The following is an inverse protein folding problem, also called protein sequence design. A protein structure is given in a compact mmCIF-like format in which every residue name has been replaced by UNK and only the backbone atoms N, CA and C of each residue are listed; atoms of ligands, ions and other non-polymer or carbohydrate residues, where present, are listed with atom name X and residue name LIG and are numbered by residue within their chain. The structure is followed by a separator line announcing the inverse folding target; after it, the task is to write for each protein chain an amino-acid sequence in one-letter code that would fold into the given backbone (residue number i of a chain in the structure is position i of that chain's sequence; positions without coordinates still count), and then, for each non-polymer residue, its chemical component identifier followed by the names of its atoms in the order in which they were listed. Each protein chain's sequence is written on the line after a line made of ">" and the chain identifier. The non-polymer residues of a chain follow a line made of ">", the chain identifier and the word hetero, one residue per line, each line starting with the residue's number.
data_IF_812993009106
#
_entry.id   IF_812993009106
#
_cell.length_a   1.000
_cell.length_b   1.000
_cell.length_c   1.000
_cell.angle_alpha   90.00
_cell.angle_beta   90.00
_cell.angle_gamma   90.00
#
_symmetry.space_group_name_H-M   'P 1'
#
loop_
_entity.id
_entity.type
_entity.pdbx_description
1 polymer ?
#
# COMPACT_ATOMS: atom_id res chain seq x y z
N UNK A 1 -7.18 14.20 37.78
CA UNK A 1 -7.83 14.94 36.32
C UNK A 1 -7.67 14.09 35.38
N UNK A 2 -8.97 13.72 35.56
CA UNK A 2 -9.38 12.50 34.07
C UNK A 2 -10.30 13.08 33.68
N UNK A 3 -10.53 12.68 31.74
CA UNK A 3 -11.70 13.05 30.91
C UNK A 3 -11.34 13.93 30.07
N UNK A 4 -10.50 13.85 28.85
CA UNK A 4 -10.23 14.28 27.33
C UNK A 4 -9.68 13.43 26.99
N UNK A 5 -10.27 12.55 25.88
CA UNK A 5 -9.51 12.02 24.93
C UNK A 5 -10.47 11.07 24.09
N UNK A 6 -11.56 10.72 24.37
CA UNK A 6 -12.75 10.39 23.38
C UNK A 6 -13.27 10.67 22.07
N UNK A 7 -12.61 12.15 21.52
CA UNK A 7 -13.41 12.46 20.45
C UNK A 7 -12.40 11.76 19.41
N UNK A 8 -11.32 11.20 18.95
CA UNK A 8 -10.65 11.00 17.71
C UNK A 8 -10.39 10.56 17.47
N UNK A 9 -11.88 8.78 17.67
CA UNK A 9 -12.15 7.89 16.81
C UNK A 9 -12.92 8.19 15.58
N UNK A 10 -13.88 9.27 15.51
CA UNK A 10 -14.89 9.53 14.57
C UNK A 10 -14.28 10.04 13.28
N UNK A 11 -12.88 10.88 13.09
CA UNK A 11 -12.35 11.00 12.34
C UNK A 11 -11.41 10.32 10.85
N UNK A 12 -11.50 9.05 11.41
CA UNK A 12 -10.33 8.03 10.58
C UNK A 12 -11.64 7.46 10.04
N UNK A 13 -12.85 7.32 10.25
CA UNK A 13 -13.81 7.06 9.23
C UNK A 13 -14.67 7.24 8.21
N UNK A 14 -13.90 8.85 8.49
CA UNK A 14 -14.28 9.53 7.16
C UNK A 14 -13.98 9.58 6.08
N UNK A 15 -12.40 9.22 6.15
CA UNK A 15 -11.33 9.11 4.87
C UNK A 15 -11.38 7.68 4.39
N UNK A 16 -12.07 6.89 4.39
CA UNK A 16 -12.44 5.47 3.77
C UNK A 16 -13.47 5.34 3.60
N UNK A 17 -14.34 6.20 3.46
CA UNK A 17 -16.48 6.56 2.83
C UNK A 17 -16.16 6.65 1.63
N UNK A 18 -14.74 7.49 1.18
CA UNK A 18 -15.15 7.86 -0.43
C UNK A 18 -14.56 7.21 -1.49
N UNK A 19 -14.31 5.84 -0.72
CA UNK A 19 -14.47 4.42 -1.91
C UNK A 19 -15.72 4.02 -1.87
N UNK A 20 -17.11 4.24 -1.53
CA UNK A 20 -18.36 3.41 -1.07
C UNK A 20 -19.06 4.68 -1.20
N UNK A 21 -19.14 6.29 -1.41
CA UNK A 21 -19.78 6.88 -1.86
C UNK A 21 -20.39 7.85 -2.68
N UNK A 22 -19.99 7.29 -4.31
CA UNK A 22 -20.83 7.91 -5.21
C UNK A 22 -21.72 7.43 -5.23
N UNK A 23 -22.85 7.11 -4.49
CA UNK A 23 -24.42 6.68 -4.75
C UNK A 23 -25.11 7.71 -3.78
N UNK A 24 -25.57 8.93 -4.68
CA UNK A 24 -27.07 9.46 -4.06
C UNK A 24 -26.80 10.02 -2.52
N UNK A 25 -26.70 11.79 -2.85
CA UNK A 25 -28.06 12.24 -2.18
C UNK A 25 -28.28 13.73 -2.75
N UNK A 26 -28.39 13.64 -4.34
CA UNK A 26 -28.94 15.21 -4.83
C UNK A 26 -30.65 14.54 -4.92
N UNK A 27 -31.10 15.09 -3.83
CA UNK A 27 -32.88 15.60 -3.82
C UNK A 27 -32.80 16.94 -3.70
N UNK A 28 -33.40 17.87 -4.85
CA UNK A 28 -34.33 18.61 -5.53
C UNK A 28 -34.28 19.07 -7.37
N UNK A 29 -35.12 18.57 -7.99
CA UNK A 29 -35.12 19.12 -9.28
C UNK A 29 -35.66 17.92 -10.14
N UNK A 30 -37.22 17.80 -10.22
CA UNK A 30 -37.26 16.42 -11.08
C UNK A 30 -37.10 17.24 -12.91
N UNK A 31 -37.28 16.13 -13.58
CA UNK A 31 -37.35 15.49 -14.46
C UNK A 31 -37.38 14.18 -14.85
N UNK A 32 -38.52 14.02 -15.40
CA UNK A 32 -38.73 12.14 -15.54
C UNK A 32 -37.81 11.08 -15.90
N UNK A 33 -37.45 9.82 -15.60
CA UNK A 33 -36.95 9.32 -16.40
C UNK A 33 -37.84 7.81 -16.34
N UNK A 34 -38.34 7.70 -17.68
CA UNK A 34 -39.28 6.49 -17.51
C UNK A 34 -38.28 4.98 -18.30
N UNK A 35 -38.66 4.41 -17.17
CA UNK A 35 -38.46 2.96 -18.20
C UNK A 35 -36.97 2.35 -17.89
N UNK A 36 -36.52 1.92 -16.99
CA UNK A 36 -34.88 0.64 -17.43
C UNK A 36 -34.75 -0.14 -16.08
N UNK A 37 -35.78 -1.09 -15.89
CA UNK A 37 -35.38 -2.02 -14.51
C UNK A 37 -33.51 -2.04 -14.59
N UNK A 38 -33.74 -1.56 -13.78
CA UNK A 38 -31.65 -2.05 -12.88
C UNK A 38 -32.26 -3.35 -11.83
N UNK A 39 -31.97 -4.11 -12.68
CA UNK A 39 -31.35 -5.59 -11.97
C UNK A 39 -30.55 -4.75 -11.01
N UNK A 40 -30.13 -4.68 -9.83
CA UNK A 40 -29.97 -4.37 -8.87
C UNK A 40 -29.15 -6.18 -8.70
N UNK A 41 -28.48 -6.26 -8.92
CA UNK A 41 -27.45 -7.82 -8.38
C UNK A 41 -27.11 -7.41 -7.43
N UNK A 42 -27.78 -8.52 -6.45
CA UNK A 42 -27.44 -8.36 -5.09
C UNK A 42 -25.74 -9.09 -5.13
N UNK A 43 -25.02 -8.43 -4.87
CA UNK A 43 -23.64 -8.53 -5.13
C UNK A 43 -23.65 -9.06 -3.29
N UNK A 44 -23.34 -10.17 -2.86
CA UNK A 44 -23.34 -10.74 -1.50
C UNK A 44 -22.25 -9.56 -0.99
N UNK A 45 -23.08 -9.55 0.27
CA UNK A 45 -22.70 -8.34 1.37
C UNK A 45 -21.19 -8.73 1.93
N UNK A 46 -20.22 -8.48 0.80
CA UNK A 46 -18.41 -8.83 1.73
C UNK A 46 -18.00 -7.93 2.01
N UNK A 47 -17.76 -7.97 3.29
CA UNK A 47 -17.89 -7.32 4.25
C UNK A 47 -16.18 -7.29 4.54
N UNK A 48 -15.73 -5.80 4.16
CA UNK A 48 -14.42 -5.87 4.56
C UNK A 48 -14.01 -5.58 6.02
N UNK A 49 -12.96 -6.48 7.07
CA UNK A 49 -12.96 -6.73 7.88
C UNK A 49 -12.01 -5.59 8.80
N UNK A 50 -11.34 -4.50 9.47
CA UNK A 50 -11.20 -3.59 9.60
C UNK A 50 -10.20 -3.81 11.39
N UNK A 51 -9.26 -4.12 11.71
CA UNK A 51 -8.57 -4.14 12.73
C UNK A 51 -7.54 -3.17 13.26
N UNK A 52 -7.38 -2.61 14.37
CA UNK A 52 -6.68 -1.24 14.81
C UNK A 52 -6.00 -1.75 16.13
N UNK A 53 -4.96 -1.40 16.50
CA UNK A 53 -3.95 -1.73 17.73
C UNK A 53 -2.81 -0.35 17.29
N UNK A 54 -2.19 -0.74 18.70
CA UNK A 54 -1.16 0.79 18.68
C UNK A 54 0.26 -0.46 19.28
N UNK A 55 1.13 0.48 18.53
CA UNK A 55 2.22 -0.41 18.56
C UNK A 55 3.29 0.43 19.38
N UNK A 56 4.05 -0.27 20.53
CA UNK A 56 4.83 0.39 21.48
C UNK A 56 6.86 0.03 20.67
N UNK A 57 6.81 1.84 20.17
CA UNK A 57 8.47 1.22 19.36
C UNK A 57 9.80 1.84 20.48
N UNK A 58 11.10 1.65 20.23
CA UNK A 58 11.83 2.36 21.06
C UNK A 58 11.15 3.95 21.54
N UNK A 59 12.10 3.87 22.66
CA UNK A 59 11.67 5.22 23.54
C UNK A 59 10.49 5.27 24.04
N UNK A 60 9.33 4.37 24.15
CA UNK A 60 8.29 4.80 24.78
C UNK A 60 6.96 5.13 24.10
N UNK A 61 7.67 5.76 22.89
CA UNK A 61 6.36 5.88 21.50
C UNK A 61 5.59 4.99 21.35
N UNK A 62 4.21 5.61 21.36
CA UNK A 62 3.32 4.49 20.37
C UNK A 62 2.71 5.24 19.65
N UNK A 63 2.96 4.18 18.26
CA UNK A 63 2.10 4.40 17.06
C UNK A 63 0.79 3.81 16.56
N UNK A 64 -0.04 3.98 16.36
CA UNK A 64 -1.47 4.04 15.75
C UNK A 64 -1.02 3.21 14.01
N UNK A 65 -1.31 1.89 14.18
CA UNK A 65 -1.67 1.21 13.09
C UNK A 65 -2.95 0.59 13.12
N UNK A 66 -3.24 0.33 11.70
CA UNK A 66 -4.64 -0.24 11.08
C UNK A 66 -4.30 -1.67 10.03
N UNK A 67 -5.51 -2.10 10.17
CA UNK A 67 -5.35 -2.79 8.68
C UNK A 67 -6.67 -3.33 8.34
N UNK A 68 -7.25 -3.62 7.21
CA UNK A 68 -8.26 -4.19 6.39
C UNK A 68 -7.97 -5.36 5.54
N UNK A 69 -8.79 -6.24 6.06
CA UNK A 69 -8.89 -7.83 5.59
C UNK A 69 -9.90 -7.68 4.52
N UNK A 70 -9.57 -8.06 3.36
CA UNK A 70 -10.94 -8.29 2.08
C UNK A 70 -10.86 -10.24 2.05
N UNK A 71 -11.46 -11.11 3.05
CA UNK A 71 -11.66 -12.23 2.42
C UNK A 71 -11.72 -13.20 1.32
N UNK A 72 -12.66 -12.75 0.38
CA UNK A 72 -12.94 -13.03 -0.24
C UNK A 72 -12.03 -12.97 -1.64
N UNK A 73 -11.36 -11.92 -1.37
CA UNK A 73 -9.76 -12.04 -1.96
C UNK A 73 -8.51 -12.42 -1.52
N UNK A 74 -8.41 -12.86 -0.30
CA UNK A 74 -7.31 -12.91 0.47
C UNK A 74 -6.58 -12.20 0.66
N UNK A 75 -7.10 -10.53 0.69
CA UNK A 75 -6.02 -9.57 0.55
C UNK A 75 -6.00 -8.85 1.90
N UNK A 76 -4.90 -8.92 2.65
CA UNK A 76 -4.48 -7.93 3.89
C UNK A 76 -3.96 -6.76 3.61
N UNK A 77 -4.34 -5.66 3.72
CA UNK A 77 -3.82 -3.86 3.96
C UNK A 77 -3.08 -3.77 4.97
N UNK A 78 -1.87 -3.59 5.45
CA UNK A 78 -1.46 -2.81 6.45
C UNK A 78 -1.28 -1.28 6.25
N UNK A 79 -1.88 -0.05 7.25
CA UNK A 79 -1.41 1.28 7.43
C UNK A 79 -0.75 1.51 8.73
N UNK A 80 0.74 2.11 8.22
CA UNK A 80 0.82 2.95 8.82
C UNK A 80 1.14 4.37 8.52
N UNK A 81 0.04 4.98 9.09
CA UNK A 81 -0.31 6.83 9.07
C UNK A 81 0.30 7.63 9.75
N UNK A 82 0.21 6.90 11.23
CA UNK A 82 0.54 7.96 12.46
C UNK A 82 1.58 9.19 12.15
N UNK A 83 1.64 10.07 12.57
CA UNK A 83 2.47 11.41 12.63
C UNK A 83 3.32 11.12 13.28
N UNK A 84 3.51 10.83 14.23
CA UNK A 84 4.60 10.67 15.12
C UNK A 84 6.25 9.67 14.43
N UNK A 85 5.39 9.07 13.21
CA UNK A 85 6.38 7.77 12.45
C UNK A 85 7.62 9.13 11.70
N UNK A 86 7.18 10.40 11.62
CA UNK A 86 8.08 11.14 10.68
C UNK A 86 9.35 11.33 11.95
N UNK A 87 9.23 11.43 12.86
CA UNK A 87 9.90 12.16 14.44
C UNK A 87 10.76 10.58 14.52
N UNK A 88 10.47 9.29 14.37
CA UNK A 88 11.26 8.45 14.43
C UNK A 88 11.94 7.64 13.11
N UNK A 89 11.76 9.13 11.91
CA UNK A 89 12.42 8.53 10.83
C UNK A 89 11.87 7.35 9.98
N UNK A 90 10.86 6.78 10.62
CA UNK A 90 9.56 5.50 9.74
C UNK A 90 8.71 6.39 8.98
N UNK A 91 9.06 5.42 7.58
CA UNK A 91 8.27 5.76 6.41
C UNK A 91 6.56 5.47 6.41
N UNK A 92 5.62 6.63 6.02
CA UNK A 92 4.35 6.34 6.32
C UNK A 92 3.89 5.49 5.31
N UNK A 93 3.27 4.27 5.11
CA UNK A 93 3.42 3.22 4.01
C UNK A 93 1.92 3.07 3.70
N UNK A 94 1.46 1.84 2.84
CA UNK A 94 0.68 0.86 2.96
C UNK A 94 1.16 -0.31 3.00
N UNK A 95 1.39 -1.36 3.30
CA UNK A 95 1.71 -2.44 2.70
C UNK A 95 0.68 -3.53 2.86
N UNK A 96 0.72 -3.95 1.42
CA UNK A 96 -0.37 -5.28 0.86
C UNK A 96 -0.09 -6.23 0.61
N UNK A 97 -0.60 -7.80 0.96
CA UNK A 97 -0.33 -8.64 0.83
C UNK A 97 -1.67 -9.55 0.47
N UNK A 98 -1.24 -10.05 -0.57
CA UNK A 98 -2.22 -11.25 -1.55
C UNK A 98 -1.25 -12.29 -1.42
N UNK A 99 -2.89 -13.17 -0.77
CA UNK A 99 -2.67 -14.60 -0.85
C UNK A 99 -3.64 -15.54 -1.61
N UNK A 100 -4.10 -14.93 -3.12
CA UNK A 100 -4.75 -15.12 -3.86
C UNK A 100 -4.20 -16.55 -4.40
N UNK A 101 -4.73 -17.67 -5.42
CA UNK A 101 -4.62 -18.42 -6.51
C UNK A 101 -3.19 -19.06 -5.90
N UNK A 102 -2.44 -19.37 -4.57
CA UNK A 102 -1.73 -20.07 -3.97
C UNK A 102 -0.47 -19.29 -4.12
N UNK A 103 -0.53 -18.02 -4.66
CA UNK A 103 0.24 -17.25 -4.96
C UNK A 103 0.45 -16.03 -3.57
N UNK A 104 1.78 -15.77 -2.93
CA UNK A 104 1.92 -15.41 -1.76
C UNK A 104 2.76 -13.91 -2.67
N UNK A 105 2.76 -13.38 -2.30
CA UNK A 105 3.30 -11.51 -2.19
C UNK A 105 3.04 -10.50 -1.70
N UNK A 106 3.79 -9.73 -1.20
CA UNK A 106 3.54 -8.43 -0.90
C UNK A 106 4.02 -7.11 -1.38
N UNK A 107 3.36 -6.21 -1.37
CA UNK A 107 3.63 -4.86 -2.23
C UNK A 107 3.79 -3.60 -0.94
N UNK A 108 5.02 -2.90 -0.59
CA UNK A 108 5.02 -1.82 0.21
C UNK A 108 4.67 -0.38 -1.49
N UNK A 109 3.87 0.32 -0.72
CA UNK A 109 3.60 1.33 -1.13
C UNK A 109 4.33 2.53 -0.39
N UNK A 110 5.19 3.02 -0.10
CA UNK A 110 5.47 4.79 0.54
C UNK A 110 4.56 5.47 0.15
N UNK A 111 4.10 6.18 1.20
CA UNK A 111 3.12 7.54 1.17
C UNK A 111 4.32 8.59 0.05
N UNK A 112 5.56 8.89 0.71
CA UNK A 112 6.75 9.62 -0.41
C UNK A 112 6.30 9.35 -2.15
N UNK A 113 5.61 10.69 -2.42
CA UNK A 113 5.21 10.00 -3.93
C UNK A 113 6.51 9.83 -4.91
N UNK A 114 7.35 9.95 -4.40
CA UNK A 114 8.99 9.77 -5.62
C UNK A 114 9.22 8.68 -5.75
N UNK A 115 9.13 7.57 -4.68
CA UNK A 115 9.47 6.30 -4.17
C UNK A 115 8.31 5.16 -5.05
N UNK A 116 8.95 4.46 -5.47
CA UNK A 116 8.23 3.33 -6.05
C UNK A 116 7.36 2.51 -4.89
N UNK A 117 6.75 1.65 -5.79
CA UNK A 117 6.34 0.54 -4.88
C UNK A 117 7.22 -0.48 -5.09
N UNK A 118 7.20 -1.12 -3.53
CA UNK A 118 8.75 -1.81 -3.20
C UNK A 118 7.84 -3.28 -2.80
N UNK A 119 7.98 -4.42 -4.23
CA UNK A 119 7.37 -5.68 -4.36
C UNK A 119 8.46 -6.23 -3.26
N UNK A 120 7.80 -7.23 -1.97
CA UNK A 120 8.77 -8.23 -1.58
C UNK A 120 8.83 -9.65 -1.93
N UNK A 121 9.85 -9.83 -2.46
CA UNK A 121 10.00 -11.28 -2.70
C UNK A 121 9.95 -12.79 -2.11
N UNK A 122 9.92 -12.72 -0.97
CA UNK A 122 9.01 -13.91 -0.33
C UNK A 122 8.57 -13.28 1.15
N UNK A 123 7.00 -13.87 0.77
CA UNK A 123 6.32 -13.55 1.49
C UNK A 123 6.18 -14.98 2.28
N UNK A 124 6.31 -15.36 3.72
CA UNK A 124 6.71 -16.66 4.55
C UNK A 124 5.34 -16.73 4.97
N UNK A 125 4.44 -15.52 5.58
CA UNK A 125 3.07 -15.81 5.87
C UNK A 125 2.07 -16.33 5.41
N UNK A 126 1.14 -17.22 5.78
CA UNK A 126 -0.01 -17.40 5.09
C UNK A 126 -1.13 -16.63 5.58
N UNK A 127 -2.67 -16.50 4.67
CA UNK A 127 -3.82 -15.97 5.04
C UNK A 127 -4.48 -15.86 6.42
N UNK A 128 -3.77 -17.40 6.90
CA UNK A 128 -5.15 -17.30 8.02
C UNK A 128 -3.85 -17.25 9.06
N UNK A 129 -2.57 -17.12 8.99
CA UNK A 129 -1.55 -16.72 10.00
C UNK A 129 -1.74 -14.91 10.50
N UNK A 130 -1.38 -14.72 9.02
CA UNK A 130 -1.40 -12.92 8.94
C UNK A 130 -3.30 -12.50 9.82
N UNK A 131 -4.29 -13.55 9.27
CA UNK A 131 -5.68 -13.00 9.63
C UNK A 131 -5.86 -13.03 11.25
N UNK A 132 -5.19 -14.09 11.91
CA UNK A 132 -5.55 -14.77 12.86
C UNK A 132 -4.52 -13.93 14.14
N UNK A 133 -3.36 -13.41 13.48
CA UNK A 133 -2.50 -12.32 14.45
C UNK A 133 -3.08 -11.06 14.20
N UNK A 134 -3.82 -10.45 13.57
CA UNK A 134 -4.81 -9.36 13.31
C UNK A 134 -5.68 -9.38 14.34
N UNK A 135 -6.15 -10.43 14.63
CA UNK A 135 -7.55 -10.81 15.47
C UNK A 135 -7.38 -10.62 17.14
N UNK A 136 -5.85 -11.24 17.34
CA UNK A 136 -5.64 -11.14 18.39
C UNK A 136 -4.98 -9.80 18.72
N UNK A 137 -4.30 -8.78 17.52
CA UNK A 137 -3.84 -7.66 18.42
C UNK A 137 -5.09 -6.43 17.94
N UNK A 138 -6.29 -6.87 17.56
CA UNK A 138 -7.08 -5.88 17.71
C UNK A 138 -7.61 -4.91 18.97
N UNK A 139 -7.19 -3.91 19.19
CA UNK A 139 -7.73 -3.37 20.47
C UNK A 139 -6.31 -3.14 21.67
N UNK A 140 -5.14 -3.92 21.01
CA UNK A 140 -3.79 -3.98 22.14
C UNK A 140 -3.04 -3.49 21.64
N UNK A 141 -1.96 -3.22 22.46
CA UNK A 141 -0.40 -2.85 22.39
C UNK A 141 0.50 -3.71 22.15
N UNK A 142 1.37 -3.63 20.94
CA UNK A 142 2.44 -4.96 20.69
C UNK A 142 3.41 -3.90 20.84
N UNK A 143 4.92 -5.15 20.70
CA UNK A 143 5.84 -4.26 20.83
C UNK A 143 6.76 -4.86 19.57
N UNK A 144 7.78 -4.15 19.04
CA UNK A 144 7.85 -4.86 17.57
C UNK A 144 8.82 -6.15 17.90
N UNK A 145 8.97 -7.38 17.02
CA UNK A 145 9.69 -8.50 17.72
C UNK A 145 10.78 -8.68 16.69
N UNK A 146 10.90 -7.92 15.83
CA UNK A 146 12.16 -7.94 14.50
C UNK A 146 12.52 -7.46 13.69
N UNK A 147 13.26 -6.69 13.05
CA UNK A 147 14.16 -6.25 12.33
C UNK A 147 14.81 -7.01 10.77
N UNK A 148 14.05 -6.30 9.69
CA UNK A 148 15.27 -7.08 8.81
C UNK A 148 15.08 -6.06 7.66
N UNK A 149 16.67 -6.86 6.75
CA UNK A 149 16.60 -5.16 5.69
C UNK A 149 16.74 -6.11 4.45
N UNK A 150 16.09 -5.22 3.65
CA UNK A 150 16.25 -5.38 2.06
C UNK A 150 16.78 -4.76 1.07
N UNK A 151 16.93 -4.55 0.06
CA UNK A 151 17.73 -3.89 -0.89
C UNK A 151 17.44 -4.30 -2.37
N UNK A 152 16.52 -2.62 -2.88
CA UNK A 152 15.82 -2.51 -4.23
C UNK A 152 16.78 -2.41 -5.02
N UNK A 153 18.10 -2.88 -5.93
CA UNK A 153 18.93 -2.20 -6.63
C UNK A 153 18.75 -2.53 -7.91
N UNK A 154 17.28 -3.42 -8.16
CA UNK A 154 17.01 -3.84 -9.47
C UNK A 154 16.46 -2.90 -10.31
N UNK A 155 16.30 -2.85 -11.62
CA UNK A 155 15.72 -2.30 -12.42
C UNK A 155 14.30 -2.14 -11.78
N UNK A 156 13.16 -0.97 -12.34
CA UNK A 156 11.86 -1.27 -12.21
C UNK A 156 11.28 -2.37 -13.38
N UNK A 157 10.46 -3.06 -12.88
CA UNK A 157 9.88 -4.02 -13.73
C UNK A 157 9.42 -3.78 -15.13
N UNK A 158 9.36 -4.39 -16.04
CA UNK A 158 9.30 -4.04 -17.48
C UNK A 158 7.53 -4.19 -17.78
N UNK A 159 7.04 -3.54 -18.52
CA UNK A 159 5.63 -3.01 -18.78
C UNK A 159 5.03 -4.60 -18.49
N UNK A 160 5.30 -5.39 -19.25
CA UNK A 160 4.94 -7.16 -19.25
C UNK A 160 5.10 -7.56 -17.41
N UNK A 161 6.14 -7.74 -17.24
CA UNK A 161 6.12 -8.02 -15.70
C UNK A 161 4.97 -7.41 -14.67
N UNK A 162 4.84 -5.67 -15.16
CA UNK A 162 3.91 -5.06 -13.92
C UNK A 162 2.58 -5.53 -14.56
N UNK A 163 2.22 -5.74 -15.48
CA UNK A 163 1.15 -6.10 -16.22
C UNK A 163 0.40 -7.29 -15.74
N UNK A 164 1.26 -8.59 -15.32
CA UNK A 164 1.54 -10.15 -15.12
C UNK A 164 0.88 -9.58 -13.47
N UNK A 165 2.08 -8.81 -12.54
CA UNK A 165 1.52 -8.26 -11.08
C UNK A 165 0.25 -7.85 -11.14
N UNK A 166 -0.24 -6.99 -12.11
CA UNK A 166 -1.70 -6.51 -11.52
C UNK A 166 -2.62 -6.92 -12.17
N UNK A 167 -2.63 -8.03 -12.98
CA UNK A 167 -3.81 -9.17 -13.12
C UNK A 167 -3.86 -10.10 -11.98
N UNK A 168 -2.46 -10.71 -11.32
CA UNK A 168 -2.57 -11.37 -10.41
C UNK A 168 -3.16 -10.39 -9.39
N UNK A 169 -3.60 -9.31 -9.16
CA UNK A 169 -4.11 -8.54 -7.79
C UNK A 169 -4.35 -6.97 -8.48
N UNK A 170 -5.96 -7.38 -8.90
CA UNK A 170 -6.08 -5.70 -9.11
C UNK A 170 -5.84 -4.46 -7.20
N UNK A 171 -5.76 -5.24 -6.05
CA UNK A 171 -5.03 -4.27 -5.06
C UNK A 171 -3.82 -3.66 -5.41
N UNK A 172 -3.01 -4.31 -6.07
CA UNK A 172 -1.28 -4.27 -6.37
C UNK A 172 -1.77 -2.96 -7.52
N UNK A 173 -2.46 -3.76 -8.58
CA UNK A 173 -3.06 -2.51 -9.66
C UNK A 173 -3.55 -1.07 -9.52
N UNK A 174 -4.65 -1.03 -8.07
CA UNK A 174 -5.36 0.03 -7.53
C UNK A 174 -4.18 0.73 -6.64
N UNK A 175 -3.32 0.22 -6.43
CA UNK A 175 -2.29 0.64 -5.18
C UNK A 175 -1.05 1.32 -5.96
N UNK A 176 -0.82 0.67 -6.84
CA UNK A 176 0.54 0.84 -7.69
C UNK A 176 0.78 1.35 -8.95
N UNK A 177 -0.32 1.41 -9.82
CA UNK A 177 -0.78 2.08 -11.39
C UNK A 177 0.14 3.14 -11.63
N UNK A 178 0.15 4.21 -10.68
CA UNK A 178 1.06 4.93 -11.38
C UNK A 178 2.33 5.53 -10.47
N UNK A 179 3.00 4.25 -10.19
CA UNK A 179 4.31 3.89 -9.84
C UNK A 179 5.19 3.21 -10.43
N UNK A 180 6.30 3.17 -10.20
CA UNK A 180 7.44 2.16 -10.90
C UNK A 180 7.11 0.86 -10.11
N UNK A 181 7.17 -0.39 -10.14
CA UNK A 181 7.22 -1.43 -9.07
C UNK A 181 8.70 -2.11 -9.24
N UNK A 182 9.39 -1.74 -7.83
CA UNK A 182 10.69 -2.75 -8.09
C UNK A 182 11.16 -3.52 -6.91
N UNK A 183 11.35 -4.89 -6.99
CA UNK A 183 11.83 -5.85 -6.80
C UNK A 183 12.67 -5.44 -5.38
N UNK A 184 12.55 -6.15 -3.92
CA UNK A 184 13.49 -6.08 -3.18
C UNK A 184 13.59 -7.55 -3.08
N UNK A 185 15.12 -7.63 -2.88
CA UNK A 185 15.64 -8.97 -1.99
C UNK A 185 16.39 -8.98 -0.56
N UNK A 186 16.70 -9.86 0.01
CA UNK A 186 17.55 -9.87 1.25
C UNK A 186 19.02 -9.02 0.19
N UNK A 187 19.39 -8.49 1.57
CA UNK A 187 20.67 -8.41 0.88
C UNK A 187 21.75 -8.00 1.81
N UNK A 188 23.18 -8.87 1.75
CA UNK A 188 23.97 -8.49 2.81
C UNK A 188 24.63 -7.33 2.46
N UNK A 189 24.36 -6.34 3.32
CA UNK A 189 25.52 -5.21 3.47
C UNK A 189 25.64 -4.40 2.12
N UNK A 190 25.67 -2.82 2.35
CA UNK A 190 25.57 -1.93 1.28
C UNK A 190 26.82 -1.44 0.67
N UNK A 191 27.89 -2.74 0.26
CA UNK A 191 28.78 -2.68 -0.11
C UNK A 191 29.75 -2.17 -1.18
N UNK A 192 28.49 -2.41 -1.85
CA UNK A 192 28.98 -1.78 -3.53
C UNK A 192 28.50 -0.17 -3.91
N UNK A 193 27.84 0.12 -3.06
CA UNK A 193 27.32 1.63 -3.40
C UNK A 193 27.76 2.67 -2.64
N UNK A 194 28.21 3.37 -3.15
CA UNK A 194 28.59 4.99 -2.52
C UNK A 194 27.61 5.25 -1.70
N UNK A 195 27.90 5.53 -0.38
CA UNK A 195 27.05 6.15 0.97
C UNK A 195 25.69 7.33 0.17
N UNK A 196 26.45 8.06 -0.64
CA UNK A 196 25.72 9.31 -1.12
C UNK A 196 24.43 9.00 -2.50
N UNK A 197 24.34 7.77 -2.60
CA UNK A 197 23.74 7.21 -3.78
C UNK A 197 22.59 6.28 -3.15
N UNK A 198 22.49 6.11 -1.61
CA UNK A 198 21.62 5.28 -1.21
C UNK A 198 20.43 6.37 -0.29
N UNK A 199 19.52 5.48 0.37
CA UNK A 199 18.23 6.26 0.96
C UNK A 199 17.69 4.67 1.58
N UNK A 200 18.19 4.75 2.87
CA UNK A 200 17.36 3.76 3.82
C UNK A 200 15.82 4.23 4.14
N UNK A 201 14.87 3.72 4.12
CA UNK A 201 13.47 3.81 4.26
C UNK A 201 12.86 2.73 5.03
N UNK A 202 12.90 2.85 5.90
CA UNK A 202 12.07 2.32 7.20
C UNK A 202 10.59 1.87 7.12
N UNK A 203 10.31 1.31 7.33
CA UNK A 203 8.70 0.66 7.07
C UNK A 203 8.39 0.03 8.51
N UNK A 204 7.41 -0.06 8.84
CA UNK A 204 6.40 -0.90 9.87
C UNK A 204 5.73 -2.17 9.03
N UNK A 205 6.14 -3.34 9.41
CA UNK A 205 5.82 -4.63 8.98
C UNK A 205 4.98 -5.13 10.30
N UNK A 206 3.91 -5.68 10.04
CA UNK A 206 3.04 -6.64 10.75
C UNK A 206 3.98 -6.97 12.43
N UNK A 207 5.46 -7.84 11.95
CA UNK A 207 5.70 -8.51 12.98
C UNK A 207 6.77 -7.95 13.34
N UNK A 208 7.06 -6.82 12.49
CA UNK A 208 8.68 -5.92 12.83
C UNK A 208 9.05 -4.61 12.26
N UNK A 209 10.33 -4.42 12.03
CA UNK A 209 10.41 -2.99 11.24
C UNK A 209 11.36 -3.66 10.32
N UNK A 210 10.80 -3.06 8.99
CA UNK A 210 11.88 -3.30 7.57
C UNK A 210 12.75 -1.65 6.88
N UNK A 211 13.89 -2.41 6.77
CA UNK A 211 14.43 -1.53 6.18
C UNK A 211 14.46 -1.62 5.11
N UNK A 212 14.45 -0.93 4.10
CA UNK A 212 14.52 -1.16 2.72
C UNK A 212 15.71 0.18 1.97
N UNK A 213 16.97 -0.33 0.69
CA UNK A 213 17.88 0.60 0.73
C UNK A 213 17.25 0.47 -0.43
N UNK A 214 17.60 2.06 -1.23
CA UNK A 214 16.83 2.49 -2.27
C UNK A 214 17.61 3.22 -2.83
N UNK A 215 18.30 3.29 -4.12
CA UNK A 215 19.34 3.82 -4.50
C UNK A 215 18.60 5.02 -5.26
N UNK A 216 19.47 6.44 -5.72
CA UNK A 216 19.18 7.87 -5.96
C UNK A 216 18.00 7.21 -7.36
N UNK A 217 18.92 6.52 -8.26
CA UNK A 217 17.97 6.39 -9.65
C UNK A 217 16.62 6.11 -9.37
N UNK A 218 16.26 4.90 -8.70
CA UNK A 218 14.93 4.71 -8.22
C UNK A 218 13.79 6.07 -7.90
N UNK A 219 14.84 6.83 -6.72
CA UNK A 219 13.77 8.05 -6.24
C UNK A 219 13.07 8.81 -6.99
N UNK A 220 12.57 8.45 -8.38
CA UNK A 220 11.86 9.49 -9.33
C UNK A 220 10.85 8.70 -9.97
N UNK A 221 9.93 8.09 -9.76
CA UNK A 221 9.61 6.67 -9.97
C UNK A 221 8.19 6.97 -10.60
N UNK A 222 7.79 8.51 -10.56
CA UNK A 222 6.49 8.57 -11.79
C UNK A 222 6.46 8.12 -12.80
N UNK A 223 5.59 7.06 -12.98
CA UNK A 223 5.85 6.45 -13.97
C UNK A 223 5.31 7.54 -14.73
N UNK A 224 6.30 7.71 -16.09
CA UNK A 224 6.14 8.75 -17.19
C UNK A 224 4.97 8.40 -18.05
N UNK A 225 3.95 7.37 -17.64
CA UNK A 225 3.09 7.06 -18.94
C UNK A 225 2.02 8.19 -18.79
N UNK A 226 2.35 9.54 -19.90
CA UNK A 226 1.25 9.72 -20.43
C UNK A 226 0.30 11.22 -20.20
N UNK A 227 0.87 12.32 -20.42
CA UNK A 227 0.23 12.89 -21.36
C UNK A 227 0.91 13.08 -22.93
N UNK A 228 0.36 12.37 -23.86
CA UNK A 228 1.11 12.44 -24.94
C UNK A 228 1.70 14.12 -25.77
N UNK A 229 2.58 13.81 -26.33
CA UNK A 229 2.56 14.27 -27.73
C UNK A 229 4.09 13.48 -28.57
N UNK A 230 3.51 13.18 -29.97
CA UNK A 230 4.47 13.32 -31.19
C UNK A 230 5.36 12.46 -31.15
N UNK A 231 6.24 11.32 -31.57
CA UNK A 231 7.02 11.05 -32.46
C UNK A 231 7.59 11.96 -33.40
N UNK A 232 8.43 12.50 -34.47
CA UNK A 232 8.36 13.74 -35.34
C UNK A 232 8.36 12.62 -36.25
N UNK A 233 7.65 13.07 -36.95
CA UNK A 233 7.10 12.86 -38.53
C UNK A 233 8.77 12.93 -39.11
N UNK A 234 9.05 11.92 -39.73
CA UNK A 234 9.92 11.62 -40.71
C UNK A 234 9.76 12.75 -41.92
N UNK A 235 10.42 13.27 -42.25
CA UNK A 235 10.40 14.19 -43.34
C UNK A 235 11.00 13.36 -44.41
N UNK A 236 10.02 12.09 -45.40
CA UNK A 236 11.00 11.75 -46.19
C UNK A 236 11.18 12.75 -47.21
N UNK A 237 12.25 13.31 -47.57
CA UNK A 237 12.75 14.54 -48.47
C UNK A 237 12.89 13.35 -50.10
N UNK A 238 12.02 12.96 -50.62
CA UNK A 238 12.38 12.65 -52.30
C UNK A 238 12.67 13.11 -53.08
N UNK A 239 13.15 12.72 -54.36
CA UNK A 239 14.68 13.58 -54.60
C UNK A 239 13.99 14.76 -55.31
#
# INVERSE_FOLDING_TARGET
>A
MTYLRFCYLAGILLVLSQLSLCQKNSTRGSRGCHGRRCHRHDHGNVTTEYYAWSRSLENNVNIDESAAVIPEKKIVLLYSNDTELLNLNITKATTLYSFFNDSKFGVIKPRLRRFPCIQLESVVETYEGVSSELKKRNGTTVTATSKRSLVALDAPLTQEEREKLFNQSTAVSIHCKRRDVVKAKPGSGTGTLKTEDIKNLQFLELNGLLTVTVPAKLRNSISRRRFGNQAPANKTKSP
#
